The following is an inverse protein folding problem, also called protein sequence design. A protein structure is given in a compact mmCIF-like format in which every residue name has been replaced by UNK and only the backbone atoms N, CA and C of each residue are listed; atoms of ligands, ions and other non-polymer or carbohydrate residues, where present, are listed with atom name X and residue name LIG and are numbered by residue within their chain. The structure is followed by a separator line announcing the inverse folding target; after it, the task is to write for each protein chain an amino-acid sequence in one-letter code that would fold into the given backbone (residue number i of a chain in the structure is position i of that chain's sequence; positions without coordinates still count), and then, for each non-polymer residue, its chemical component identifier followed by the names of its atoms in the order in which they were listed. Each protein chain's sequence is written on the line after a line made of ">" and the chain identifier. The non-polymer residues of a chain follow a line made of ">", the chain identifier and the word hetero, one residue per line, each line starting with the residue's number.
data_IF_429635100955
#
_entry.id   IF_429635100955
#
_cell.length_a   1.000
_cell.length_b   1.000
_cell.length_c   1.000
_cell.angle_alpha   90.00
_cell.angle_beta   90.00
_cell.angle_gamma   90.00
#
_symmetry.space_group_name_H-M   'P 1'
#
loop_
_entity.id
_entity.type
_entity.pdbx_description
1 polymer ?
#
# COMPACT_ATOMS: atom_id res chain seq x y z
N UNK A 1 21.33 -22.56 -9.45
CA UNK A 1 20.58 -22.33 -10.65
C UNK A 1 19.32 -22.13 -10.45
N UNK A 2 18.92 -21.33 -11.61
CA UNK A 2 17.08 -20.65 -11.47
C UNK A 2 16.30 -22.23 -11.68
N UNK A 3 15.53 -22.73 -10.96
CA UNK A 3 14.42 -23.50 -11.20
C UNK A 3 14.17 -23.48 -12.59
N UNK A 4 12.78 -24.14 -12.99
CA UNK A 4 12.22 -24.69 -13.79
C UNK A 4 11.06 -23.51 -14.01
N UNK A 5 10.43 -22.71 -14.92
CA UNK A 5 9.66 -21.78 -14.82
C UNK A 5 8.18 -22.82 -14.61
N UNK A 6 7.58 -22.35 -13.57
CA UNK A 6 5.76 -22.55 -13.37
C UNK A 6 4.96 -21.85 -14.32
N UNK A 7 3.61 -22.39 -14.67
CA UNK A 7 3.36 -21.45 -15.14
C UNK A 7 1.98 -21.30 -14.89
N UNK A 8 1.44 -20.22 -14.18
CA UNK A 8 -0.28 -19.84 -14.05
C UNK A 8 -1.44 -20.79 -14.50
N UNK A 9 -1.22 -21.07 -15.76
CA UNK A 9 -2.13 -21.73 -16.67
C UNK A 9 -2.36 -23.19 -15.97
N UNK A 10 -1.38 -24.20 -15.59
CA UNK A 10 -1.02 -25.02 -15.12
C UNK A 10 -1.92 -25.65 -14.03
N UNK A 11 -2.21 -24.07 -12.93
CA UNK A 11 -3.18 -24.17 -12.40
C UNK A 11 -4.55 -24.01 -12.21
N UNK A 12 -5.68 -23.89 -11.36
CA UNK A 12 -7.21 -24.09 -11.71
C UNK A 12 -7.96 -23.11 -10.44
N UNK A 13 -6.79 -22.95 -9.43
CA UNK A 13 -6.81 -22.11 -8.32
C UNK A 13 -5.45 -21.55 -7.59
N UNK A 14 -5.07 -20.93 -6.83
CA UNK A 14 -3.91 -20.55 -6.30
C UNK A 14 -3.81 -21.78 -5.45
N UNK A 15 -2.12 -21.87 -5.99
CA UNK A 15 -1.36 -23.39 -5.43
C UNK A 15 -1.09 -23.34 -3.62
N UNK A 16 -1.08 -24.43 -2.88
CA UNK A 16 -1.12 -24.58 -1.52
C UNK A 16 0.42 -25.38 -1.83
N UNK A 17 1.68 -24.62 -0.88
CA UNK A 17 2.56 -25.31 -1.16
C UNK A 17 3.04 -25.31 0.54
N UNK A 18 3.99 -26.05 1.29
CA UNK A 18 3.66 -26.41 2.52
C UNK A 18 4.56 -25.22 3.25
N UNK A 19 5.78 -24.53 2.43
CA UNK A 19 6.35 -23.25 3.04
C UNK A 19 5.43 -22.17 2.52
N UNK A 20 4.14 -22.05 1.99
CA UNK A 20 3.48 -20.45 2.48
C UNK A 20 3.56 -20.06 3.17
N UNK A 21 3.50 -20.28 4.62
CA UNK A 21 4.16 -19.29 5.50
C UNK A 21 5.37 -19.11 6.10
N UNK A 22 6.21 -19.20 4.88
CA UNK A 22 7.89 -18.64 5.12
C UNK A 22 8.01 -17.66 4.57
N UNK A 23 8.77 -16.62 5.11
CA UNK A 23 8.69 -15.68 5.45
C UNK A 23 10.48 -15.04 5.19
N UNK A 24 11.11 -13.98 4.32
CA UNK A 24 11.74 -13.54 4.81
C UNK A 24 11.82 -12.59 6.17
N UNK A 25 12.46 -12.70 6.73
CA UNK A 25 12.58 -11.52 8.60
C UNK A 25 14.13 -11.01 8.35
N UNK A 26 13.64 -9.54 8.86
CA UNK A 26 15.02 -8.83 9.14
C UNK A 26 15.09 -8.96 10.42
N UNK A 27 16.37 -8.46 11.30
CA UNK A 27 16.86 -8.32 12.47
C UNK A 27 15.53 -7.43 12.83
N UNK A 28 15.53 -8.41 14.44
CA UNK A 28 14.54 -8.11 15.36
C UNK A 28 14.11 -6.32 15.44
N UNK A 29 13.10 -5.51 15.43
CA UNK A 29 12.94 -4.25 15.54
C UNK A 29 13.17 -3.50 16.99
N UNK A 30 13.80 -2.39 17.29
CA UNK A 30 14.29 -1.85 18.53
C UNK A 30 12.70 -1.82 19.12
N UNK A 31 12.87 -2.10 20.37
CA UNK A 31 11.81 -2.02 21.62
C UNK A 31 11.57 -0.69 21.16
N UNK A 32 10.32 -0.41 20.99
CA UNK A 32 9.57 0.61 20.71
C UNK A 32 9.36 1.72 22.52
N UNK A 33 9.28 2.82 22.68
CA UNK A 33 9.41 3.91 23.54
C UNK A 33 7.65 4.04 23.78
N UNK A 34 7.40 3.86 22.63
CA UNK A 34 6.38 4.55 23.08
C UNK A 34 4.88 3.46 23.81
N UNK A 35 4.54 3.97 24.19
CA UNK A 35 3.59 3.15 25.36
C UNK A 35 2.31 2.52 24.80
N UNK A 36 1.88 3.58 23.76
CA UNK A 36 0.76 3.20 22.60
C UNK A 36 0.75 2.72 21.38
N UNK A 37 2.12 2.16 21.29
CA UNK A 37 2.55 0.95 20.44
C UNK A 37 1.72 0.45 19.71
N UNK A 38 1.17 -0.10 18.48
CA UNK A 38 0.34 -1.04 18.16
C UNK A 38 0.77 -2.37 18.50
N UNK A 39 2.43 -2.56 18.39
CA UNK A 39 3.48 -3.14 18.38
C UNK A 39 2.90 -4.10 20.71
N UNK A 40 2.61 -3.04 21.31
CA UNK A 40 2.34 -3.64 22.69
C UNK A 40 0.54 -3.91 22.15
N UNK A 41 -0.03 -4.05 21.52
CA UNK A 41 -1.00 -4.89 21.37
C UNK A 41 -1.81 -5.78 22.39
N UNK A 42 -2.83 -5.89 23.34
CA UNK A 42 -3.38 -7.36 23.82
C UNK A 42 -3.93 -8.59 22.74
N UNK A 43 -4.57 -8.12 21.62
CA UNK A 43 -5.19 -8.74 20.95
C UNK A 43 -4.34 -10.02 20.70
N UNK A 44 -5.12 -11.08 21.26
CA UNK A 44 -4.27 -12.69 21.04
C UNK A 44 -4.14 -12.97 19.62
N UNK A 45 -4.77 -12.84 18.62
CA UNK A 45 -5.77 -12.95 17.42
C UNK A 45 -4.40 -12.10 16.58
N UNK A 46 -4.51 -10.32 16.64
CA UNK A 46 -3.19 -9.66 15.85
C UNK A 46 -1.92 -10.05 16.41
N UNK A 47 -1.59 -10.43 17.69
CA UNK A 47 -0.04 -10.64 18.19
C UNK A 47 0.16 -12.34 17.17
N UNK A 48 -0.52 -12.86 17.39
CA UNK A 48 -0.67 -14.17 16.45
C UNK A 48 -0.33 -13.54 14.82
N UNK A 49 -1.09 -13.02 14.14
CA UNK A 49 -1.24 -12.63 12.59
C UNK A 49 0.31 -11.84 12.48
N UNK A 50 0.68 -10.93 13.74
CA UNK A 50 1.29 -9.81 13.39
C UNK A 50 2.97 -9.94 13.28
N UNK A 51 3.25 -10.23 12.29
CA UNK A 51 4.90 -10.53 12.14
C UNK A 51 5.89 -8.99 12.25
N UNK A 52 6.86 -8.65 13.17
CA UNK A 52 7.06 -7.37 14.10
C UNK A 52 8.52 -7.07 13.02
N UNK A 53 9.07 -8.11 12.93
CA UNK A 53 10.21 -8.44 11.79
C UNK A 53 10.32 -8.82 10.17
N UNK A 54 8.79 -8.96 9.61
CA UNK A 54 8.53 -9.18 8.33
C UNK A 54 9.74 -8.16 7.63
N UNK A 55 10.55 -8.68 6.25
CA UNK A 55 11.41 -7.98 5.62
C UNK A 55 10.13 -7.27 4.91
N UNK A 56 9.98 -5.67 5.24
CA UNK A 56 8.95 -5.11 4.56
C UNK A 56 10.00 -4.43 2.83
N UNK A 57 11.09 -4.41 2.50
CA UNK A 57 11.59 -3.88 1.73
C UNK A 57 12.73 -4.89 0.91
N UNK A 58 12.34 -4.47 -0.53
CA UNK A 58 13.25 -5.43 -1.48
C UNK A 58 14.68 -4.70 -1.78
N UNK A 59 15.71 -5.10 -2.13
CA UNK A 59 16.84 -4.45 -2.38
C UNK A 59 17.71 -5.76 -3.07
N UNK A 60 19.35 -5.15 -3.48
CA UNK A 60 20.27 -5.72 -4.26
C UNK A 60 20.45 -6.95 -3.80
N UNK A 61 20.58 -7.09 -2.26
CA UNK A 61 21.09 -8.25 -1.54
C UNK A 61 20.12 -9.46 -1.03
N UNK A 62 18.52 -9.01 -0.85
CA UNK A 62 17.77 -9.89 -0.50
C UNK A 62 17.77 -11.54 -1.60
N UNK A 63 17.75 -11.12 -2.44
CA UNK A 63 17.60 -12.48 -3.37
C UNK A 63 18.67 -13.25 -3.95
N UNK A 64 18.99 -14.31 -3.19
CA UNK A 64 19.74 -15.23 -3.40
C UNK A 64 18.96 -16.16 -4.35
N UNK A 65 20.11 -17.44 -4.62
CA UNK A 65 19.38 -18.65 -5.93
C UNK A 65 18.06 -19.88 -4.88
N UNK A 66 18.45 -19.38 -3.80
CA UNK A 66 17.08 -20.34 -2.93
C UNK A 66 16.27 -19.42 -2.69
N UNK A 67 16.36 -18.04 -2.66
CA UNK A 67 14.68 -17.44 -2.39
C UNK A 67 14.27 -16.98 -3.76
N UNK A 68 14.77 -16.68 -4.84
CA UNK A 68 14.84 -16.49 -6.11
C UNK A 68 13.55 -17.88 -6.14
N UNK A 69 14.16 -18.96 -6.13
CA UNK A 69 13.43 -20.35 -6.51
C UNK A 69 12.10 -20.36 -5.35
N UNK A 70 12.19 -20.49 -4.31
CA UNK A 70 11.37 -20.56 -3.14
C UNK A 70 10.28 -19.30 -3.93
N UNK A 71 10.50 -18.29 -4.14
CA UNK A 71 9.21 -17.07 -4.54
C UNK A 71 8.97 -17.00 -5.96
N UNK A 72 9.31 -17.89 -6.88
CA UNK A 72 9.30 -18.45 -8.53
C UNK A 72 8.00 -19.65 -8.11
N UNK A 73 7.70 -19.97 -7.03
CA UNK A 73 6.43 -20.81 -6.44
C UNK A 73 4.87 -19.68 -6.44
N UNK A 74 5.51 -18.29 -6.47
CA UNK A 74 4.26 -17.54 -6.05
C UNK A 74 4.06 -16.68 -7.26
N UNK A 75 2.95 -16.10 -7.93
CA UNK A 75 2.35 -15.12 -8.93
C UNK A 75 2.60 -14.05 -8.02
N UNK A 76 2.94 -12.85 -9.33
CA UNK A 76 3.11 -11.57 -9.20
C UNK A 76 1.29 -10.87 -8.11
N UNK A 77 1.46 -10.44 -7.12
CA UNK A 77 2.62 -9.64 -6.86
C UNK A 77 3.94 -10.42 -5.70
N UNK A 78 3.02 -11.61 -5.51
CA UNK A 78 3.46 -12.59 -4.30
C UNK A 78 4.86 -13.37 -4.62
N UNK A 79 5.38 -13.30 -5.68
CA UNK A 79 6.59 -14.03 -6.33
C UNK A 79 6.99 -13.87 -7.53
N UNK A 80 7.63 -14.45 -8.35
CA UNK A 80 8.55 -14.71 -9.37
C UNK A 80 8.08 -15.51 -10.42
N UNK A 81 7.00 -16.44 -10.14
CA UNK A 81 6.13 -17.39 -10.92
C UNK A 81 5.93 -16.97 -12.59
N UNK A 82 6.58 -17.44 -13.74
CA UNK A 82 6.38 -17.09 -14.96
C UNK A 82 7.68 -16.27 -15.38
N UNK A 83 8.35 -15.72 -14.33
CA UNK A 83 8.93 -14.62 -14.49
C UNK A 83 10.89 -15.22 -15.05
N UNK A 84 11.31 -14.59 -15.92
CA UNK A 84 12.72 -15.03 -16.12
C UNK A 84 13.61 -14.26 -14.68
N UNK A 85 14.69 -14.91 -14.89
CA UNK A 85 15.72 -14.74 -13.52
C UNK A 85 16.28 -13.26 -14.07
N UNK A 86 17.14 -13.30 -15.01
CA UNK A 86 17.56 -12.25 -15.68
C UNK A 86 16.91 -11.06 -15.25
N UNK A 87 15.53 -11.48 -16.15
CA UNK A 87 14.72 -9.77 -16.51
C UNK A 87 14.36 -9.28 -15.05
N UNK A 88 14.31 -10.03 -14.14
CA UNK A 88 13.67 -9.20 -12.73
C UNK A 88 14.84 -8.72 -12.02
N UNK A 89 15.89 -9.74 -11.80
CA UNK A 89 17.53 -9.16 -11.50
C UNK A 89 18.31 -7.92 -12.12
N UNK A 90 17.52 -7.93 -13.26
CA UNK A 90 17.86 -6.60 -13.95
C UNK A 90 17.62 -5.54 -13.32
N UNK A 91 17.03 -5.17 -12.74
CA UNK A 91 16.14 -4.09 -12.05
C UNK A 91 16.16 -4.46 -10.55
N UNK A 92 16.09 -5.74 -9.72
CA UNK A 92 16.58 -5.87 -8.69
C UNK A 92 18.01 -5.35 -8.11
N UNK A 93 18.73 -5.74 -8.79
CA UNK A 93 20.45 -5.40 -8.70
C UNK A 93 20.39 -4.06 -8.53
N UNK A 94 19.57 -3.29 -8.94
CA UNK A 94 19.80 -1.78 -8.98
C UNK A 94 19.11 -0.73 -7.50
N UNK A 95 18.60 -1.74 -6.74
CA UNK A 95 17.36 -1.08 -6.20
C UNK A 95 18.60 -1.22 -5.12
N UNK A 96 19.34 0.19 -4.31
CA UNK A 96 19.88 0.01 -3.17
C UNK A 96 19.15 -0.43 -1.79
N UNK A 97 20.09 -0.50 -0.83
CA UNK A 97 19.57 -0.82 0.60
C UNK A 97 19.11 0.25 0.90
N UNK A 98 17.61 -0.03 1.53
CA UNK A 98 17.03 1.35 2.25
C UNK A 98 17.60 1.69 3.47
N UNK A 99 17.57 2.70 3.45
CA UNK A 99 18.07 3.66 4.72
C UNK A 99 16.42 3.24 5.57
N UNK A 100 17.16 2.68 6.87
CA UNK A 100 16.24 2.74 8.07
C UNK A 100 16.27 2.61 8.99
N UNK A 101 15.46 3.40 9.84
CA UNK A 101 13.76 3.24 9.71
C UNK A 101 13.22 4.22 8.30
N UNK A 102 12.60 3.58 7.82
CA UNK A 102 12.19 4.41 7.22
C UNK A 102 11.40 5.69 7.66
N UNK A 103 10.85 5.71 8.88
CA UNK A 103 10.52 7.16 9.81
C UNK A 103 11.12 7.57 10.93
N UNK A 104 11.54 7.82 11.53
CA UNK A 104 11.78 8.75 12.64
C UNK A 104 10.79 8.88 13.45
N UNK A 105 11.05 9.08 15.11
CA UNK A 105 9.84 10.20 15.92
C UNK A 105 10.35 11.62 15.51
N UNK A 106 9.45 12.17 15.61
CA UNK A 106 9.69 13.65 15.86
C UNK A 106 10.84 14.38 16.50
N UNK A 107 11.74 14.82 16.25
CA UNK A 107 12.16 15.58 17.76
C UNK A 107 10.98 16.73 18.39
N UNK A 108 11.13 16.09 19.55
CA UNK A 108 10.50 17.17 20.95
C UNK A 108 9.37 16.81 20.73
N UNK A 109 8.38 15.19 20.08
CA UNK A 109 7.29 14.81 20.03
C UNK A 109 7.54 13.64 21.42
N UNK A 110 6.50 13.09 21.75
CA UNK A 110 6.34 11.94 23.06
C UNK A 110 7.18 11.01 22.24
N UNK A 111 7.64 10.77 21.35
CA UNK A 111 8.56 9.44 20.76
C UNK A 111 8.02 8.39 20.43
N UNK A 112 6.58 8.81 20.02
CA UNK A 112 5.92 7.76 19.37
C UNK A 112 5.93 8.38 17.71
N UNK A 113 5.52 7.39 16.67
CA UNK A 113 5.53 8.01 15.27
C UNK A 113 3.97 7.65 15.03
N UNK A 114 3.26 8.86 15.31
CA UNK A 114 1.70 8.79 14.77
C UNK A 114 1.57 9.28 13.10
N UNK A 115 0.80 7.98 12.53
CA UNK A 115 0.40 8.09 11.00
C UNK A 115 -0.85 8.34 10.70
N UNK A 116 -1.13 9.28 9.55
CA UNK A 116 -2.25 9.08 9.34
C UNK A 116 -2.21 8.32 7.67
N UNK A 117 -3.26 7.32 7.35
CA UNK A 117 -3.22 6.63 5.89
C UNK A 117 -4.36 7.21 5.52
N UNK A 118 -4.01 8.02 4.14
CA UNK A 118 -5.81 8.33 3.90
C UNK A 118 -5.89 7.26 2.07
N UNK A 119 -6.65 6.87 2.68
CA UNK A 119 -7.35 5.95 1.23
C UNK A 119 -8.03 7.33 0.38
N UNK A 120 -8.65 7.05 -1.10
CA UNK A 120 -9.28 7.63 -2.05
C UNK A 120 -10.90 7.86 -1.63
N UNK A 121 -11.31 6.68 -0.82
CA UNK A 121 -13.08 6.60 -0.71
C UNK A 121 -14.09 7.80 -0.75
N UNK A 122 -15.10 7.83 -1.45
CA UNK A 122 -15.68 8.77 -0.97
C UNK A 122 -16.18 9.21 0.19
N UNK A 123 -16.08 8.80 1.35
CA UNK A 123 -16.26 9.29 2.24
C UNK A 123 -15.89 10.71 2.73
N UNK A 124 -14.79 11.02 2.30
CA UNK A 124 -14.00 12.32 2.87
C UNK A 124 -14.41 13.05 2.40
N UNK A 125 -15.57 13.34 1.25
CA UNK A 125 -15.89 14.33 0.35
C UNK A 125 -17.05 15.18 1.76
N UNK A 126 -17.07 16.26 2.19
CA UNK A 126 -16.58 17.60 2.69
C UNK A 126 -16.88 16.83 4.47
N UNK A 127 -16.09 15.67 5.04
CA UNK A 127 -15.82 15.47 6.30
C UNK A 127 -15.19 16.42 7.20
N UNK A 128 -14.22 17.69 6.28
CA UNK A 128 -13.46 18.69 6.74
C UNK A 128 -12.81 17.63 8.14
N UNK A 129 -11.94 16.30 7.83
CA UNK A 129 -10.85 16.04 8.66
C UNK A 129 -9.82 16.37 8.36
N UNK A 130 -9.57 17.15 7.46
CA UNK A 130 -8.02 17.80 6.65
C UNK A 130 -7.04 18.19 7.56
N UNK A 131 -7.48 18.80 8.91
CA UNK A 131 -6.80 19.15 9.55
C UNK A 131 -6.39 18.50 10.82
N UNK A 132 -7.08 17.25 10.85
CA UNK A 132 -7.01 15.93 12.03
C UNK A 132 -5.75 15.49 10.94
N UNK A 133 -6.03 14.95 10.18
CA UNK A 133 -5.27 14.60 8.97
C UNK A 133 -3.56 15.00 8.98
N UNK A 134 -3.15 16.45 9.03
CA UNK A 134 -2.26 16.64 8.94
C UNK A 134 -1.68 17.06 10.15
N UNK A 135 -2.66 17.15 11.17
CA UNK A 135 -1.78 16.74 12.52
C UNK A 135 -0.81 15.74 12.97
N UNK A 136 -1.19 14.51 12.10
CA UNK A 136 -0.11 13.49 12.24
C UNK A 136 1.17 13.59 11.80
N UNK A 137 2.21 12.94 12.48
CA UNK A 137 3.72 13.23 12.56
C UNK A 137 3.90 12.78 10.37
N UNK A 138 3.02 12.01 10.39
CA UNK A 138 3.26 11.36 9.11
C UNK A 138 2.35 11.01 8.42
N UNK A 139 2.35 11.47 7.15
CA UNK A 139 0.81 11.22 5.96
C UNK A 139 1.35 10.05 5.11
N UNK A 140 0.31 9.21 5.05
CA UNK A 140 0.43 7.77 3.76
C UNK A 140 -0.67 8.28 2.78
N UNK A 141 -0.32 8.52 1.28
CA UNK A 141 -1.38 8.71 0.43
C UNK A 141 -0.49 7.46 -0.73
N UNK A 142 -1.43 7.32 -1.37
CA UNK A 142 -1.42 6.57 -2.37
C UNK A 142 -2.58 6.46 -3.96
N UNK A 143 -2.13 5.98 -4.94
CA UNK A 143 -3.08 6.18 -6.45
C UNK A 143 -3.38 7.22 -6.66
N UNK A 144 -4.62 7.65 -6.66
CA UNK A 144 -5.05 9.56 -7.57
C UNK A 144 -5.57 10.23 -6.25
N UNK A 145 -4.34 10.32 -5.52
CA UNK A 145 -4.83 11.52 -4.09
C UNK A 145 -4.69 12.42 -4.63
N UNK A 146 -5.94 13.06 -4.83
CA UNK A 146 -5.91 14.12 -5.35
C UNK A 146 -5.58 15.53 -4.10
N UNK A 147 -5.46 16.83 -4.33
CA UNK A 147 -5.32 17.15 -2.92
C UNK A 147 -5.73 18.38 -3.44
N UNK A 148 -5.27 18.98 -4.36
CA UNK A 148 -5.95 20.82 -4.50
C UNK A 148 -7.18 20.46 -4.64
N UNK A 149 -7.82 21.24 -4.09
CA UNK A 149 -9.44 21.55 -3.66
C UNK A 149 -9.90 20.91 -2.86
N UNK A 150 -9.21 19.89 -2.20
CA UNK A 150 -9.77 19.29 -1.29
C UNK A 150 -9.37 19.14 0.35
N UNK A 151 -8.36 20.38 0.29
CA UNK A 151 -7.13 20.27 1.29
C UNK A 151 -8.18 20.06 2.61
N UNK A 152 -9.11 20.75 3.01
CA UNK A 152 -10.11 21.08 3.67
C UNK A 152 -10.68 19.19 4.37
N UNK A 153 -10.92 18.37 3.24
CA UNK A 153 -11.38 17.21 3.74
C UNK A 153 -10.36 16.27 4.13
N UNK A 154 -9.07 16.20 3.06
CA UNK A 154 -7.96 15.28 3.70
C UNK A 154 -6.68 15.81 3.28
N UNK A 155 -6.62 16.56 4.09
CA UNK A 155 -5.16 17.59 4.23
C UNK A 155 -4.49 18.24 2.85
N UNK A 156 -3.42 18.52 3.25
CA UNK A 156 -2.42 18.67 2.56
C UNK A 156 -1.23 18.49 2.42
N UNK A 157 -0.62 17.38 3.17
CA UNK A 157 0.70 16.57 3.66
C UNK A 157 0.62 15.65 2.98
N UNK A 158 1.67 15.27 2.77
CA UNK A 158 2.60 13.83 2.14
C UNK A 158 2.93 13.70 2.31
N UNK A 159 4.00 12.22 3.31
CA UNK A 159 4.89 12.16 3.56
C UNK A 159 5.78 10.52 3.28
N UNK A 160 4.58 9.85 2.60
CA UNK A 160 4.95 8.78 1.97
C UNK A 160 3.84 8.86 1.00
N UNK A 161 4.62 8.00 0.29
CA UNK A 161 3.38 7.99 -1.32
C UNK A 161 3.38 7.01 -1.91
N UNK A 162 2.64 5.79 -2.04
CA UNK A 162 2.87 4.66 -2.40
C UNK A 162 2.04 4.05 -3.49
N UNK A 163 2.80 3.26 -4.69
CA UNK A 163 2.36 3.31 -5.54
C UNK A 163 2.77 2.11 -6.36
N UNK A 164 1.87 1.65 -7.79
CA UNK A 164 2.84 1.13 -8.66
C UNK A 164 2.75 1.62 -10.06
N UNK A 165 3.65 1.05 -11.13
CA UNK A 165 3.62 1.54 -12.76
C UNK A 165 2.52 2.15 -12.66
N UNK A 166 1.82 1.29 -12.87
CA UNK A 166 0.11 1.50 -13.46
C UNK A 166 -0.56 2.73 -13.04
N UNK A 167 -1.03 2.68 -11.71
CA UNK A 167 -1.53 3.86 -10.54
C UNK A 167 -0.48 5.45 -10.95
N UNK A 168 0.92 5.05 -10.82
CA UNK A 168 1.59 6.53 -11.03
C UNK A 168 1.08 7.03 -12.79
N UNK A 169 1.07 5.99 -13.46
CA UNK A 169 0.95 6.42 -14.43
C UNK A 169 -0.30 6.81 -15.23
N UNK A 170 -1.72 6.22 -14.26
CA UNK A 170 -2.70 6.20 -14.85
C UNK A 170 -3.56 7.39 -14.53
N UNK A 171 -2.81 7.58 -13.19
CA UNK A 171 -3.97 8.86 -12.15
C UNK A 171 -4.05 10.23 -12.37
N UNK A 172 -3.29 10.65 -13.46
CA UNK A 172 -2.89 11.91 -14.13
C UNK A 172 -4.46 11.52 -15.37
N UNK A 173 -4.85 10.79 -15.97
CA UNK A 173 -5.58 10.44 -17.08
C UNK A 173 -6.57 10.74 -16.45
N UNK A 174 -7.27 9.80 -15.22
CA UNK A 174 -8.29 9.88 -14.79
C UNK A 174 -8.85 10.69 -13.93
N UNK A 175 -7.85 11.35 -13.10
CA UNK A 175 -8.43 12.38 -12.27
C UNK A 175 -7.66 13.61 -12.29
N UNK A 176 -7.24 13.97 -13.33
CA UNK A 176 -6.57 15.04 -14.27
C UNK A 176 -8.11 16.33 -14.26
N UNK A 177 -9.31 15.97 -14.35
CA UNK A 177 -10.63 16.44 -14.03
C UNK A 177 -10.78 16.66 -12.87
N UNK A 178 -10.10 15.98 -11.80
CA UNK A 178 -10.35 16.89 -10.65
C UNK A 178 -9.21 17.13 -9.99
N UNK A 179 -8.33 18.11 -10.38
CA UNK A 179 -7.05 18.68 -10.36
C UNK A 179 -5.75 17.82 -10.08
N UNK A 180 -5.82 16.51 -10.21
CA UNK A 180 -4.53 15.79 -10.36
C UNK A 180 -3.77 15.96 -11.45
N UNK A 181 -2.76 16.54 -10.88
CA UNK A 181 -1.83 16.90 -12.17
C UNK A 181 -0.41 15.99 -12.14
N UNK A 182 0.00 15.64 -10.93
CA UNK A 182 1.09 14.49 -10.96
C UNK A 182 1.36 14.36 -9.38
N UNK A 183 2.19 13.19 -8.77
CA UNK A 183 2.06 12.39 -7.26
C UNK A 183 2.21 13.43 -6.63
N UNK A 184 2.08 13.59 -5.40
CA UNK A 184 2.61 14.18 -4.55
C UNK A 184 4.27 14.80 -4.21
N UNK A 185 4.88 15.62 -3.86
CA UNK A 185 6.39 15.64 -3.81
C UNK A 185 6.45 16.99 -3.07
N UNK A 186 5.88 16.89 -1.90
CA UNK A 186 6.70 17.51 -0.79
C UNK A 186 7.57 17.39 -0.76
N UNK A 187 8.31 18.08 0.31
CA UNK A 187 10.00 17.91 0.33
C UNK A 187 9.94 17.14 1.83
N UNK A 188 11.23 16.09 1.37
CA UNK A 188 11.33 14.78 1.99
C UNK A 188 10.79 13.81 1.83
N UNK A 189 9.75 13.81 1.17
CA UNK A 189 8.81 12.42 0.44
C UNK A 189 9.59 11.42 0.14
N UNK A 190 8.50 10.20 1.08
CA UNK A 190 9.32 9.15 0.88
C UNK A 190 8.46 8.33 -0.35
N UNK A 191 9.00 7.83 -1.59
CA UNK A 191 7.98 6.83 -2.81
C UNK A 191 8.29 5.67 -2.56
N UNK A 192 6.94 4.45 -2.12
CA UNK A 192 7.12 3.30 -2.14
C UNK A 192 6.30 2.67 -3.28
N UNK A 193 6.95 2.14 -4.09
CA UNK A 193 6.45 1.12 -5.05
C UNK A 193 6.33 -0.40 -4.24
N UNK A 194 5.09 -0.80 -5.31
CA UNK A 194 4.44 -2.25 -5.05
C UNK A 194 5.03 -2.92 -6.18
N UNK A 195 5.82 -3.61 -6.35
CA UNK A 195 6.44 -4.60 -7.77
C UNK A 195 5.29 -5.42 -7.96
N UNK A 196 3.87 -5.24 -8.64
CA UNK A 196 2.67 -5.84 -8.79
C UNK A 196 2.75 -6.49 -10.13
N UNK A 197 3.73 -6.33 -11.19
CA UNK A 197 3.97 -7.06 -12.48
C UNK A 197 5.36 -6.62 -12.84
N UNK A 198 5.45 -7.31 -14.07
CA UNK A 198 7.09 -7.35 -15.12
C UNK A 198 6.83 -5.84 -15.27
N UNK A 199 6.16 -5.03 -15.98
CA UNK A 199 5.83 -3.32 -16.05
C UNK A 199 6.75 -2.39 -15.06
N UNK A 200 6.46 -3.12 -13.44
CA UNK A 200 6.80 -1.95 -12.49
C UNK A 200 8.58 -2.54 -12.27
N UNK A 201 9.45 -3.80 -12.63
CA UNK A 201 10.54 -4.19 -12.86
C UNK A 201 11.03 -3.72 -13.85
N UNK A 202 10.65 -3.37 -15.15
CA UNK A 202 10.96 -2.92 -16.00
C UNK A 202 11.07 -0.84 -15.61
N UNK A 203 9.98 -0.47 -14.99
CA UNK A 203 9.82 0.76 -14.47
C UNK A 203 11.41 1.26 -13.66
N UNK A 204 11.50 0.26 -12.68
CA UNK A 204 12.73 -0.15 -11.62
C UNK A 204 14.24 0.54 -12.94
N UNK A 205 13.93 -0.66 -13.36
CA UNK A 205 15.01 -0.45 -14.44
C UNK A 205 15.51 1.12 -15.05
N UNK A 206 14.45 1.21 -15.86
CA UNK A 206 14.14 2.46 -16.20
C UNK A 206 14.61 4.14 -15.27
N UNK A 207 13.85 3.67 -14.35
CA UNK A 207 14.56 4.68 -13.19
C UNK A 207 15.49 4.67 -12.60
N UNK A 208 16.64 3.65 -12.25
CA UNK A 208 17.90 3.46 -12.37
C UNK A 208 18.66 3.55 -13.00
N UNK A 209 19.07 3.24 -14.34
CA UNK A 209 19.60 3.47 -15.51
C UNK A 209 19.21 4.39 -16.68
N UNK A 210 18.18 5.41 -16.23
CA UNK A 210 17.81 6.49 -16.94
C UNK A 210 17.22 6.54 -17.90
N UNK A 211 17.44 6.84 -18.98
CA UNK A 211 16.43 7.01 -20.52
C UNK A 211 16.73 5.69 -21.10
N UNK A 212 17.74 4.98 -20.80
CA UNK A 212 18.42 3.88 -21.60
C UNK A 212 18.25 2.53 -20.74
N UNK A 213 16.88 2.33 -21.11
CA UNK A 213 16.74 0.68 -20.76
C UNK A 213 14.80 0.39 -20.24
N UNK A 214 14.06 1.58 -20.38
CA UNK A 214 12.59 1.70 -20.66
C UNK A 214 11.87 0.75 -21.48
N UNK A 215 11.31 -0.20 -21.15
CA UNK A 215 10.53 -1.42 -22.46
C UNK A 215 9.25 -1.14 -21.98
N UNK A 216 8.60 -0.27 -21.25
CA UNK A 216 7.61 -0.33 -21.22
C UNK A 216 6.63 0.57 -21.96
N UNK A 217 5.32 0.64 -21.57
CA UNK A 217 3.95 1.34 -21.97
C UNK A 217 4.45 2.39 -22.23
N UNK A 218 5.00 3.79 -21.35
CA UNK A 218 5.73 5.30 -21.03
C UNK A 218 7.14 5.14 -21.19
N UNK A 219 7.61 3.78 -22.32
CA UNK A 219 9.34 4.07 -22.80
C UNK A 219 9.69 5.57 -23.49
N UNK A 220 8.46 6.39 -24.16
CA UNK A 220 9.58 7.65 -24.25
C UNK A 220 9.69 8.50 -23.10
N UNK A 221 8.73 8.11 -21.97
CA UNK A 221 9.22 9.10 -20.63
C UNK A 221 9.85 8.13 -19.74
N UNK A 222 10.77 9.16 -19.15
CA UNK A 222 11.63 8.70 -18.06
C UNK A 222 11.06 8.72 -16.95
N UNK A 223 11.06 7.43 -16.16
CA UNK A 223 9.97 7.44 -14.95
C UNK A 223 10.22 8.07 -13.70
N UNK A 224 11.33 8.72 -13.44
CA UNK A 224 11.47 10.33 -12.78
C UNK A 224 10.71 11.03 -13.00
N UNK A 225 10.21 11.09 -14.45
CA UNK A 225 9.43 12.74 -14.20
C UNK A 225 7.93 12.58 -13.81
N UNK A 226 8.01 11.30 -13.41
CA UNK A 226 6.49 11.44 -12.66
C UNK A 226 6.27 11.66 -11.21
N UNK A 227 7.60 11.54 -10.32
CA UNK A 227 7.68 12.66 -9.08
C UNK A 227 8.04 13.75 -9.37
N UNK A 228 7.98 14.95 -10.06
CA UNK A 228 7.96 15.96 -10.27
C UNK A 228 9.33 16.54 -9.34
N UNK A 229 10.13 16.13 -9.65
CA UNK A 229 11.55 16.58 -9.44
C UNK A 229 11.60 16.21 -7.83
N UNK A 230 11.07 15.43 -7.22
CA UNK A 230 11.12 15.13 -5.80
C UNK A 230 12.32 13.34 -5.71
N UNK A 231 12.25 13.03 -6.81
CA UNK A 231 12.72 11.73 -6.75
C UNK A 231 14.55 11.57 -6.55
N UNK A 232 14.08 10.89 -5.46
CA UNK A 232 15.54 10.74 -4.64
C UNK A 232 16.27 9.48 -4.49
N UNK A 233 16.83 8.58 -4.93
CA UNK A 233 17.20 7.31 -5.03
C UNK A 233 17.01 7.15 -3.01
N UNK A 234 17.76 7.68 -2.29
CA UNK A 234 17.96 7.43 -0.87
C UNK A 234 16.65 7.50 -0.60
N UNK A 235 15.50 7.98 -0.77
CA UNK A 235 14.40 8.07 -0.48
C UNK A 235 13.34 7.39 -1.21
N UNK A 236 13.77 6.16 -2.22
CA UNK A 236 12.87 5.50 -2.89
C UNK A 236 12.92 3.92 -2.26
N UNK A 237 11.77 3.28 -2.26
CA UNK A 237 11.87 2.08 -1.58
C UNK A 237 10.85 1.52 -2.91
N UNK A 238 10.77 -0.18 -2.56
CA UNK A 238 10.36 -1.34 -2.85
C UNK A 238 9.97 -2.27 -2.17
N UNK A 239 8.31 -2.49 -2.12
CA UNK A 239 8.20 -3.84 -0.90
C UNK A 239 8.78 -4.87 -1.79
N UNK A 240 8.19 -5.22 -0.61
CA UNK A 240 9.55 -7.10 -0.61
C UNK A 240 8.39 -7.91 -0.97
N UNK A 241 8.56 -9.40 -1.91
CA UNK A 241 7.18 -10.37 -2.43
C UNK A 241 6.73 -10.80 -1.17
N UNK A 242 7.79 -11.01 0.06
CA UNK A 242 7.40 -11.72 1.52
C UNK A 242 6.25 -11.13 1.93
N UNK A 243 6.71 -9.62 2.23
CA UNK A 243 5.77 -8.53 3.00
C UNK A 243 4.03 -8.52 2.05
N UNK A 244 4.13 -8.37 0.64
CA UNK A 244 2.90 -8.35 0.21
C UNK A 244 2.68 -10.05 0.39
N UNK A 245 3.49 -11.12 0.39
CA UNK A 245 2.42 -12.45 0.35
C UNK A 245 2.19 -12.65 2.15
N UNK A 246 2.46 -12.13 3.00
CA UNK A 246 1.99 -12.23 4.66
C UNK A 246 1.11 -11.64 5.04
N UNK A 247 0.94 -10.09 4.00
CA UNK A 247 -0.20 -9.31 4.04
C UNK A 247 -1.72 -10.09 3.60
N UNK A 248 -1.63 -10.49 2.39
CA UNK A 248 -2.49 -11.38 2.00
C UNK A 248 -2.89 -13.03 3.10
N UNK A 249 -2.31 -13.29 3.13
CA UNK A 249 -1.75 -14.80 3.91
C UNK A 249 -2.61 -15.08 5.08
N UNK A 250 -1.94 -13.40 6.29
CA UNK A 250 -2.21 -13.59 7.45
C UNK A 250 -3.15 -12.53 7.78
N UNK A 251 -4.12 -11.82 6.74
CA UNK A 251 -5.03 -10.65 7.01
C UNK A 251 -5.67 -10.74 6.16
N UNK A 252 -5.51 -10.96 4.83
CA UNK A 252 -6.62 -10.73 3.40
C UNK A 252 -6.39 -12.04 2.72
N UNK A 253 -6.73 -12.90 3.15
CA UNK A 253 -6.51 -14.46 2.30
C UNK A 253 -8.24 -14.69 1.66
N UNK A 254 -8.46 -13.68 0.58
CA UNK A 254 -9.47 -14.11 0.37
C UNK A 254 -10.09 -15.07 -0.78
N UNK A 255 -11.47 -15.94 -0.25
CA UNK A 255 -11.92 -17.20 -0.73
C UNK A 255 -12.24 -17.03 -2.85
N UNK A 256 -11.58 -16.13 -3.52
CA UNK A 256 -11.59 -15.62 -4.34
C UNK A 256 -10.15 -16.69 -5.46
N UNK A 257 -9.29 -16.54 -4.03
CA UNK A 257 -7.99 -17.55 -4.88
C UNK A 257 -7.96 -18.74 -4.77
N UNK A 258 -9.27 -19.59 -4.89
CA UNK A 258 -10.07 -20.79 -5.07
C UNK A 258 -10.68 -20.50 -6.06
N UNK A 259 -10.38 -19.34 -7.19
CA UNK A 259 -11.54 -19.25 -8.48
C UNK A 259 -10.45 -19.47 -9.49
N UNK A 260 -10.64 -19.32 -10.48
CA UNK A 260 -10.50 -19.75 -11.86
C UNK A 260 -9.35 -18.27 -12.33
N UNK A 261 -9.87 -17.19 -11.49
CA UNK A 261 -8.78 -16.10 -12.17
C UNK A 261 -8.49 -15.95 -10.50
N UNK A 262 -7.36 -16.66 -9.69
CA UNK A 262 -6.88 -16.54 -8.64
C UNK A 262 -5.62 -15.35 -9.24
N UNK A 263 -5.21 -16.03 -10.30
CA UNK A 263 -3.59 -15.46 -10.56
C UNK A 263 -3.88 -13.57 -10.73
N UNK A 264 -4.78 -13.20 -10.70
CA UNK A 264 -5.14 -11.90 -10.59
C UNK A 264 -5.46 -11.24 -9.17
N UNK A 265 -6.06 -12.53 -8.58
CA UNK A 265 -6.43 -11.99 -6.77
C UNK A 265 -5.81 -11.20 -5.73
N UNK A 266 -5.60 -10.05 -5.42
CA UNK A 266 -4.89 -9.40 -4.34
C UNK A 266 -5.51 -8.57 -3.71
N UNK A 267 -4.60 -7.72 -2.51
CA UNK A 267 -4.84 -6.86 -1.61
C UNK A 267 -5.08 -5.44 -2.16
N UNK A 268 -6.15 -4.39 -2.26
CA UNK A 268 -5.74 -3.09 -2.97
C UNK A 268 -4.38 -2.40 -2.72
N UNK A 269 -4.18 -1.39 -3.27
CA UNK A 269 -2.60 -1.06 -2.84
C UNK A 269 -3.08 0.50 -1.66
N UNK A 270 -4.48 0.33 -0.86
CA UNK A 270 -4.95 0.53 -0.06
C UNK A 270 -4.36 0.09 1.00
N UNK A 271 -4.73 -1.27 1.08
CA UNK A 271 -4.26 -2.54 1.95
C UNK A 271 -3.08 -2.27 2.13
N UNK A 272 -2.23 -3.00 1.14
CA UNK A 272 -1.10 -2.46 1.40
C UNK A 272 -0.58 -1.30 1.60
N UNK A 273 -0.63 -0.05 1.38
CA UNK A 273 -0.35 1.07 2.48
C UNK A 273 -0.52 0.91 4.07
N UNK A 274 -1.90 0.71 4.12
CA UNK A 274 -2.27 0.59 5.36
C UNK A 274 -1.24 -0.10 6.33
N UNK A 275 -1.45 -1.49 5.74
CA UNK A 275 -0.10 -2.52 6.36
C UNK A 275 1.02 -2.31 6.48
N UNK A 276 1.65 -1.35 5.64
CA UNK A 276 2.98 -0.78 5.45
C UNK A 276 2.78 0.26 6.95
N UNK A 277 2.39 1.11 6.75
CA UNK A 277 2.07 1.82 8.29
C UNK A 277 1.80 1.07 9.31
N UNK A 278 1.22 0.10 9.55
CA UNK A 278 1.39 -0.75 10.73
C UNK A 278 2.67 -1.60 10.94
N UNK A 279 3.71 -1.49 9.74
CA UNK A 279 5.07 -2.12 10.58
C UNK A 279 5.79 -0.91 10.84
N UNK A 280 5.47 0.39 10.22
CA UNK A 280 6.82 1.61 10.38
C UNK A 280 6.01 2.07 11.93
N UNK A 281 4.85 2.57 12.16
CA UNK A 281 3.91 3.82 12.89
C UNK A 281 4.15 2.73 14.34
N UNK A 282 3.89 3.83 15.32
CA UNK A 282 3.41 3.35 16.42
C UNK A 282 1.90 3.31 16.62
N UNK A 283 1.16 4.24 16.19
CA UNK A 283 -0.39 4.62 15.75
C UNK A 283 -0.73 4.82 14.17
N UNK A 284 -1.85 3.75 14.56
CA UNK A 284 -2.11 4.44 13.24
C UNK A 284 -3.77 4.83 12.93
N UNK A 285 -4.06 6.16 12.37
CA UNK A 285 -5.58 6.73 12.15
C UNK A 285 -5.35 6.52 10.25
N UNK A 286 -6.87 5.87 10.07
CA UNK A 286 -7.34 5.31 8.70
C UNK A 286 -8.76 6.01 8.50
N UNK A 287 -8.10 7.12 6.91
CA UNK A 287 -9.31 8.07 6.36
C UNK A 287 -9.34 7.51 4.92
N UNK A 288 -10.72 7.61 4.88
CA UNK A 288 -10.94 7.23 3.24
C UNK A 288 -10.72 5.59 2.69
N UNK A 289 -10.87 4.67 3.43
CA UNK A 289 -11.07 4.00 3.66
C UNK A 289 -12.65 3.11 3.33
N UNK A 290 -13.04 1.96 2.77
CA UNK A 290 -14.42 1.65 2.96
C UNK A 290 -14.98 1.03 4.52
N UNK A 291 -16.14 1.70 4.79
CA UNK A 291 -16.80 1.12 5.64
C UNK A 291 -17.98 0.58 5.00
N UNK A 292 -19.21 0.50 6.43
CA UNK A 292 -20.40 -0.03 6.51
C UNK A 292 -21.03 0.33 5.26
N UNK A 293 -21.15 1.79 5.43
CA UNK A 293 -21.93 2.76 4.35
C UNK A 293 -21.41 3.00 3.63
N UNK A 294 -20.69 2.28 2.65
CA UNK A 294 -19.67 3.06 1.69
C UNK A 294 -20.65 3.41 0.81
N UNK A 295 -21.68 2.76 0.51
CA UNK A 295 -22.86 3.27 -0.54
C UNK A 295 -23.43 4.62 -0.50
N UNK A 296 -23.22 5.12 0.69
CA UNK A 296 -23.80 6.39 1.14
C UNK A 296 -22.87 7.44 0.26
N UNK A 297 -21.60 7.24 -0.35
CA UNK A 297 -20.54 7.86 -0.84
C UNK A 297 -20.66 7.88 -1.73
N UNK A 298 -19.97 8.33 -2.74
CA UNK A 298 -18.82 8.27 -3.84
C UNK A 298 -18.31 7.20 -4.44
N UNK A 299 -17.55 6.39 -5.19
CA UNK A 299 -16.93 6.28 -5.28
C UNK A 299 -15.06 7.10 -5.03
N UNK A 300 -14.65 8.11 -5.11
CA UNK A 300 -14.04 8.74 -5.02
C UNK A 300 -14.38 10.07 -4.37
N UNK A 301 -13.36 10.26 -3.46
CA UNK A 301 -13.89 12.05 -2.35
C UNK A 301 -13.82 13.04 -3.45
N UNK A 302 -12.76 13.18 -4.62
CA UNK A 302 -12.93 13.70 -5.52
C UNK A 302 -13.97 14.54 -6.35
N UNK A 303 -14.93 13.48 -5.97
CA UNK A 303 -16.18 12.95 -7.25
C UNK A 303 -17.12 13.68 -6.17
N UNK A 304 -16.75 15.33 -6.64
CA UNK A 304 -17.44 16.19 -5.22
C UNK A 304 -19.46 16.30 -5.52
N UNK A 305 -19.88 16.65 -6.71
CA UNK A 305 -20.89 16.92 -7.89
C UNK A 305 -21.40 15.67 -8.24
N UNK A 306 -20.62 14.48 -7.70
CA UNK A 306 -21.35 13.46 -8.70
C UNK A 306 -21.97 12.01 -8.02
N UNK A 307 -22.72 11.43 -8.14
CA UNK A 307 -22.89 10.50 -7.40
C UNK A 307 -22.44 8.68 -8.05
N UNK A 308 -20.96 8.40 -7.41
CA UNK A 308 -20.69 7.35 -8.44
C UNK A 308 -21.08 6.17 -7.66
N UNK A 309 -21.08 4.22 -7.92
CA UNK A 309 -20.99 3.54 -6.96
C UNK A 309 -19.57 2.71 -7.06
N UNK A 310 -18.91 2.50 -5.92
CA UNK A 310 -17.64 1.76 -5.84
C UNK A 310 -17.59 0.35 -6.78
N UNK A 311 -17.04 0.54 -7.63
CA UNK A 311 -16.46 -0.97 -8.46
C UNK A 311 -16.00 -1.63 -7.90
N UNK A 312 -16.25 -3.04 -7.92
CA UNK A 312 -16.18 -4.25 -6.91
C UNK A 312 -15.09 -5.05 -8.65
N UNK A 313 -13.73 -4.54 -8.73
CA UNK A 313 -13.27 -5.19 -9.60
C UNK A 313 -12.92 -6.75 -8.85
N UNK A 314 -12.76 -8.00 -9.75
CA UNK A 314 -12.60 -9.25 -9.46
C UNK A 314 -11.29 -9.30 -8.70
N UNK A 315 -9.93 -8.66 -9.40
CA UNK A 315 -8.69 -8.68 -8.53
C UNK A 315 -8.46 -8.56 -7.36
N UNK A 316 -9.42 -7.91 -6.74
CA UNK A 316 -9.79 -7.23 -4.93
C UNK A 316 -10.82 -7.68 -4.36
N UNK A 317 -10.44 -8.19 -3.03
CA UNK A 317 -11.92 -8.48 -2.13
C UNK A 317 -12.30 -7.51 -1.08
N UNK A 318 -13.19 -6.50 -1.74
CA UNK A 318 -12.97 -5.22 -1.12
C UNK A 318 -14.11 -4.98 0.31
N UNK A 319 -14.76 -6.30 0.11
CA UNK A 319 -15.23 -6.25 1.23
C UNK A 319 -14.92 -7.52 3.10
N UNK A 320 -13.69 -7.84 1.93
CA UNK A 320 -13.02 -8.92 3.31
C UNK A 320 -11.91 -7.50 3.65
N UNK A 321 -10.96 -6.70 2.63
CA UNK A 321 -11.18 -5.49 3.17
C UNK A 321 -11.14 -4.53 4.34
N UNK A 322 -12.69 -4.20 4.15
CA UNK A 322 -13.46 -3.32 4.88
C UNK A 322 -13.76 -4.04 6.04
N UNK A 323 -14.18 -4.81 5.95
CA UNK A 323 -14.50 -6.52 7.44
C UNK A 323 -13.47 -6.30 8.00
N UNK A 324 -11.90 -6.27 7.81
CA UNK A 324 -10.32 -6.75 8.02
C UNK A 324 -10.41 -4.87 8.66
N UNK A 325 -11.05 -4.08 8.20
CA UNK A 325 -10.61 -2.31 8.92
C UNK A 325 -11.00 -2.11 10.16
N UNK A 326 -12.67 -2.82 9.84
CA UNK A 326 -13.65 -2.66 11.16
C UNK A 326 -13.21 -3.72 12.18
N UNK A 327 -12.78 -4.76 11.86
CA UNK A 327 -11.67 -5.65 12.92
C UNK A 327 -11.09 -4.95 13.63
N UNK A 328 -10.06 -4.54 12.82
CA UNK A 328 -8.82 -4.32 13.92
C UNK A 328 -9.07 -2.92 14.60
N UNK A 329 -10.10 -2.03 14.32
CA UNK A 329 -10.50 -0.80 14.69
C UNK A 329 -11.33 -1.21 15.95
N UNK A 330 -12.19 -2.21 15.94
CA UNK A 330 -12.64 -2.86 17.05
C UNK A 330 -11.77 -3.11 18.37
N UNK A 331 -10.71 -3.53 17.80
CA UNK A 331 -9.58 -4.53 18.34
C UNK A 331 -8.86 -3.58 18.59
N UNK A 332 -8.91 -2.04 19.08
CA UNK A 332 -8.18 -0.95 18.93
C UNK A 332 -6.69 -1.13 18.44
N UNK A 333 -6.27 -1.82 16.95
CA UNK A 333 -5.22 -1.96 16.20
C UNK A 333 -5.07 -0.45 15.93
N UNK A 334 -5.73 -0.62 15.06
CA UNK A 334 -6.39 0.85 14.31
C UNK A 334 -7.54 2.16 14.72
N UNK A 335 -7.08 3.50 13.70
CA UNK A 335 -8.57 4.25 14.42
C UNK A 335 -9.32 4.28 12.89
N UNK A 336 -10.58 4.24 12.72
CA UNK A 336 -10.92 3.90 11.65
C UNK A 336 -11.81 5.31 11.53
N UNK A 337 -11.72 5.93 11.03
CA UNK A 337 -12.25 6.90 10.37
C UNK A 337 -13.95 6.72 9.66
N UNK A 338 -14.48 6.49 10.34
CA UNK A 338 -16.10 6.78 10.18
C UNK A 338 -17.02 7.73 10.17
N UNK A 339 -18.25 8.10 9.49
CA UNK A 339 -19.11 9.09 10.07
C UNK A 339 -19.90 8.95 10.90
N UNK A 340 -20.14 9.90 12.10
CA UNK A 340 -21.16 9.89 13.13
C UNK A 340 -22.47 10.68 11.94
N UNK A 341 -23.64 9.47 11.95
CA UNK A 341 -24.84 10.22 11.94
C UNK A 341 -25.26 11.21 12.75
N UNK A 342 -25.39 12.18 12.31
CA UNK A 342 -26.45 13.08 13.73
C UNK A 342 -27.73 12.46 13.94
N UNK A 343 -27.86 12.42 15.17
CA UNK A 343 -29.00 12.12 15.72
C UNK A 343 -30.67 12.66 15.68
N UNK A 344 -30.65 11.69 14.41
CA UNK A 344 -31.97 12.34 14.10
C UNK A 344 -33.07 13.22 15.66
N UNK A 345 -32.39 13.39 16.29
CA UNK A 345 -33.78 14.42 16.99
C UNK A 345 -34.90 15.23 16.86
N UNK A 346 -35.37 13.96 16.66
CA UNK A 346 -37.30 14.26 16.44
C UNK A 346 -37.88 14.89 17.79
N UNK A 347 -37.29 16.43 18.13
CA UNK A 347 -38.16 17.38 18.89
C UNK A 347 -39.29 17.14 18.27
N UNK A 348 -40.22 16.39 18.90
CA UNK A 348 -41.87 16.75 18.21
C UNK A 348 -42.35 17.91 18.93
N UNK A 349 -42.37 19.25 18.13
CA UNK A 349 -43.23 20.40 18.90
C UNK A 349 -44.35 20.19 19.61
N UNK A 350 -44.48 20.53 20.89
CA UNK A 350 -45.44 20.31 21.95
C UNK A 350 -46.56 21.58 21.24
#
# INVERSE_FOLDING_TARGET
>A
TPMPLLYRGNFTKAPQWDFDDVYNQDAPPRPTTCAQSLRNSKDENFKKAFLPNIRLFLHKDNINMSEWNRLSHFNNPFGFMEYKYDEVMASVKLIPKPKEPLLLPKPGADGCIHCAVVGTAGILNGSKVGAEIDAHDYVFRMNGAVIKGYEEDVGNRTSVYVHTEHSIAASPYFFGKYGYKSAPHDEGIKYVLIPEAMRDFRWLEGLFKGHEGYSGPHHKKWPGTYYSGQYNESRFYVLHQDFLRYVKNRFLKSPNLNKRFWAIVRPTNGAFTLFLALHICDTVDAYGFMTDDYMKYSNYYAQKYIKTKVHFYSNHDYILEKNTWKDLHNRKVIKLYQRTEPESGTEKPK
#
